data_IF_965214574908
#
_entry.id   IF_965214574908
#
_cell.length_a   1.000
_cell.length_b   1.000
_cell.length_c   1.000
_cell.angle_alpha   90.00
_cell.angle_beta   90.00
_cell.angle_gamma   90.00
#
_symmetry.space_group_name_H-M   'P 1'
#
loop_
_entity.id
_entity.type
_entity.pdbx_description
1 polymer ?
2 non-polymer ?
3 water ?
#
# COMPACT_ATOMS: atom_id res chain seq x y z
N UNK A 2 32.10 25.09 -6.37
CA UNK A 2 31.12 24.43 -5.52
C UNK A 2 30.68 23.10 -6.11
N UNK A 3 30.84 22.03 -5.34
CA UNK A 3 30.44 20.69 -5.75
C UNK A 3 29.00 20.45 -5.31
N UNK A 4 28.11 20.25 -6.27
CA UNK A 4 26.70 20.03 -5.95
C UNK A 4 25.99 19.38 -7.12
N UNK A 5 24.83 18.83 -6.81
CA UNK A 5 23.99 18.14 -7.80
C UNK A 5 22.67 18.89 -7.91
N UNK A 6 22.29 19.24 -9.14
CA UNK A 6 21.08 20.02 -9.41
C UNK A 6 20.05 19.06 -9.97
N UNK A 7 19.03 18.77 -9.17
CA UNK A 7 17.98 17.82 -9.55
C UNK A 7 16.83 18.53 -10.24
N UNK A 8 16.11 17.80 -11.08
CA UNK A 8 14.92 18.32 -11.72
C UNK A 8 14.00 17.15 -12.09
N UNK A 9 12.74 17.48 -12.35
CA UNK A 9 11.75 16.49 -12.69
C UNK A 9 10.84 16.14 -11.53
N UNK A 10 10.08 15.07 -11.72
CA UNK A 10 9.13 14.62 -10.74
C UNK A 10 7.73 15.13 -11.01
N UNK A 11 6.90 15.07 -9.98
CA UNK A 11 5.55 15.57 -10.03
C UNK A 11 4.55 14.46 -9.83
N UNK A 12 3.29 14.77 -10.16
CA UNK A 12 2.18 13.86 -9.98
C UNK A 12 1.82 13.23 -11.31
N UNK A 13 1.81 11.90 -11.35
CA UNK A 13 1.45 11.13 -12.53
C UNK A 13 0.47 10.06 -12.12
N UNK A 14 -0.14 9.43 -13.11
CA UNK A 14 -1.09 8.39 -12.80
C UNK A 14 -0.42 7.02 -12.90
N UNK A 15 -0.91 6.02 -12.16
CA UNK A 15 -0.26 4.70 -12.17
C UNK A 15 -0.23 4.11 -13.57
N UNK A 16 0.78 3.26 -13.80
CA UNK A 16 1.15 2.86 -15.14
C UNK A 16 1.93 3.89 -15.91
N UNK A 17 2.00 5.12 -15.41
CA UNK A 17 2.73 6.17 -16.08
C UNK A 17 4.23 6.00 -15.95
N UNK A 18 4.94 6.96 -16.52
CA UNK A 18 6.40 6.97 -16.49
C UNK A 18 6.87 8.41 -16.41
N UNK A 19 8.09 8.59 -15.92
CA UNK A 19 8.73 9.90 -15.94
C UNK A 19 10.22 9.70 -15.70
N UNK A 20 10.97 10.78 -15.91
CA UNK A 20 12.43 10.75 -15.81
C UNK A 20 12.89 11.87 -14.91
N UNK A 21 13.73 11.52 -13.94
CA UNK A 21 14.37 12.50 -13.08
C UNK A 21 15.77 12.80 -13.60
N UNK A 22 16.18 14.05 -13.45
CA UNK A 22 17.50 14.50 -13.87
C UNK A 22 18.31 14.94 -12.66
N UNK A 23 19.63 14.84 -12.79
CA UNK A 23 20.57 15.22 -11.73
C UNK A 23 21.84 15.71 -12.41
N UNK A 24 21.96 17.03 -12.55
CA UNK A 24 23.10 17.61 -13.27
C UNK A 24 24.25 17.85 -12.30
N UNK A 25 25.43 17.32 -12.63
CA UNK A 25 26.61 17.52 -11.80
C UNK A 25 27.22 18.89 -12.05
N UNK A 26 27.65 19.54 -10.98
CA UNK A 26 28.28 20.85 -11.05
C UNK A 26 29.53 20.83 -10.16
N UNK A 27 30.66 21.22 -10.74
CA UNK A 27 31.92 21.22 -10.02
C UNK A 27 32.73 19.94 -10.13
N UNK A 28 32.19 18.91 -10.79
CA UNK A 28 32.93 17.68 -11.02
C UNK A 28 32.34 17.00 -12.25
N UNK A 29 33.00 15.94 -12.70
CA UNK A 29 32.60 15.21 -13.89
C UNK A 29 32.18 13.80 -13.52
N UNK A 30 31.13 13.30 -14.17
CA UNK A 30 30.68 11.93 -13.94
C UNK A 30 31.60 10.90 -14.58
N UNK A 31 32.37 11.31 -15.59
CA UNK A 31 33.33 10.40 -16.22
C UNK A 31 34.57 10.18 -15.37
N UNK A 32 34.80 11.03 -14.36
CA UNK A 32 35.98 10.89 -13.51
C UNK A 32 35.98 9.54 -12.82
N UNK A 33 37.14 8.87 -12.87
CA UNK A 33 37.28 7.58 -12.21
C UNK A 33 37.01 7.70 -10.71
N UNK A 34 36.31 6.71 -10.16
CA UNK A 34 35.91 6.70 -8.78
C UNK A 34 34.54 7.29 -8.50
N UNK A 35 33.97 8.03 -9.45
CA UNK A 35 32.72 8.76 -9.25
C UNK A 35 31.53 7.87 -9.59
N UNK A 36 30.50 7.91 -8.74
CA UNK A 36 29.25 7.26 -9.04
C UNK A 36 28.09 8.14 -8.65
N UNK A 37 26.91 7.81 -9.19
CA UNK A 37 25.68 8.50 -8.87
C UNK A 37 24.67 7.50 -8.33
N UNK A 38 24.04 7.83 -7.21
CA UNK A 38 23.12 6.96 -6.52
C UNK A 38 21.77 7.65 -6.36
N UNK A 39 20.70 6.89 -6.53
CA UNK A 39 19.35 7.39 -6.29
C UNK A 39 18.77 6.75 -5.04
N UNK A 40 18.24 7.59 -4.15
CA UNK A 40 17.64 7.16 -2.89
C UNK A 40 16.26 7.81 -2.82
N UNK A 41 15.30 7.12 -2.21
CA UNK A 41 13.96 7.67 -2.07
C UNK A 41 13.48 7.56 -0.62
N UNK A 42 12.47 8.37 -0.32
CA UNK A 42 11.92 8.52 1.03
C UNK A 42 10.42 8.70 0.92
N UNK A 43 9.66 7.68 1.30
CA UNK A 43 8.22 7.80 1.31
C UNK A 43 7.78 8.75 2.42
N UNK A 44 6.64 9.44 2.25
CA UNK A 44 6.16 10.36 3.30
C UNK A 44 6.08 9.71 4.67
N UNK A 45 6.79 10.28 5.64
CA UNK A 45 6.79 9.78 7.00
C UNK A 45 7.71 8.61 7.25
N UNK A 46 8.42 8.11 6.24
CA UNK A 46 9.27 6.95 6.38
C UNK A 46 10.74 7.35 6.21
N UNK A 47 11.61 6.35 6.20
CA UNK A 47 13.04 6.56 6.10
C UNK A 47 13.56 6.49 4.67
N UNK A 48 14.85 6.16 4.56
CA UNK A 48 15.55 6.19 3.29
C UNK A 48 15.65 4.78 2.71
N UNK A 49 15.51 4.68 1.39
CA UNK A 49 15.63 3.41 0.69
C UNK A 49 16.55 3.60 -0.52
N UNK A 50 17.61 2.80 -0.57
CA UNK A 50 18.51 2.82 -1.72
C UNK A 50 17.83 2.18 -2.92
N UNK A 51 17.96 2.82 -4.09
CA UNK A 51 17.33 2.34 -5.31
C UNK A 51 18.32 1.82 -6.33
N UNK A 52 19.36 2.59 -6.64
CA UNK A 52 20.27 2.23 -7.71
C UNK A 52 21.54 3.07 -7.62
N UNK A 53 22.62 2.54 -8.17
CA UNK A 53 23.91 3.22 -8.22
C UNK A 53 24.56 2.90 -9.55
N UNK A 54 25.05 3.93 -10.25
CA UNK A 54 25.79 3.75 -11.49
C UNK A 54 27.17 4.39 -11.32
N UNK A 55 28.21 3.67 -11.73
CA UNK A 55 29.58 4.12 -11.56
C UNK A 55 30.14 4.64 -12.87
N UNK A 56 31.31 5.28 -12.74
CA UNK A 56 32.00 5.87 -13.90
C UNK A 56 32.26 4.85 -15.01
N UNK A 57 32.47 3.58 -14.65
CA UNK A 57 32.88 2.55 -15.60
C UNK A 57 31.71 1.69 -16.09
N UNK A 58 30.50 2.23 -16.08
CA UNK A 58 29.26 1.60 -16.53
C UNK A 58 28.78 0.48 -15.60
N UNK A 59 29.51 0.16 -14.54
CA UNK A 59 29.00 -0.80 -13.56
C UNK A 59 27.80 -0.20 -12.82
N UNK A 60 26.91 -1.07 -12.36
CA UNK A 60 25.66 -0.60 -11.79
C UNK A 60 25.03 -1.70 -10.94
N UNK A 61 24.19 -1.28 -10.01
CA UNK A 61 23.43 -2.17 -9.15
C UNK A 61 22.04 -1.59 -8.92
N UNK A 62 21.06 -2.48 -8.75
CA UNK A 62 19.67 -2.07 -8.54
C UNK A 62 19.08 -2.78 -7.33
N UNK A 63 18.17 -2.08 -6.65
CA UNK A 63 17.37 -2.69 -5.60
C UNK A 63 16.22 -3.48 -6.23
N UNK A 64 15.81 -4.55 -5.54
CA UNK A 64 14.74 -5.39 -6.05
C UNK A 64 13.45 -4.62 -6.22
N UNK A 65 13.25 -3.55 -5.44
CA UNK A 65 12.02 -2.78 -5.51
C UNK A 65 11.87 -1.98 -6.80
N UNK A 66 12.90 -1.92 -7.64
CA UNK A 66 12.83 -1.12 -8.87
C UNK A 66 13.33 -1.91 -10.07
N UNK A 67 13.83 -3.13 -9.84
CA UNK A 67 14.30 -3.96 -10.93
C UNK A 67 13.18 -4.23 -11.93
N UNK A 68 13.51 -4.15 -13.22
CA UNK A 68 12.54 -4.35 -14.27
C UNK A 68 11.65 -3.17 -14.55
N UNK A 69 11.76 -2.09 -13.80
CA UNK A 69 10.92 -0.91 -13.98
C UNK A 69 11.72 0.39 -14.10
N UNK A 70 12.72 0.59 -13.26
CA UNK A 70 13.53 1.79 -13.27
C UNK A 70 14.90 1.47 -13.86
N UNK A 71 15.41 2.37 -14.70
CA UNK A 71 16.78 2.28 -15.19
C UNK A 71 17.54 3.56 -14.85
N UNK A 72 18.82 3.39 -14.55
CA UNK A 72 19.70 4.49 -14.15
C UNK A 72 20.68 4.74 -15.28
N UNK A 73 21.01 6.00 -15.53
CA UNK A 73 21.82 6.36 -16.68
C UNK A 73 22.67 7.58 -16.35
N UNK A 74 23.65 7.84 -17.21
CA UNK A 74 24.51 9.00 -17.10
C UNK A 74 24.91 9.45 -18.50
N UNK A 75 24.74 10.74 -18.78
CA UNK A 75 25.10 11.32 -20.07
C UNK A 75 26.32 12.21 -19.86
N UNK A 76 27.46 11.78 -20.39
CA UNK A 76 28.68 12.58 -20.27
C UNK A 76 28.58 13.89 -21.03
N UNK A 77 27.91 13.88 -22.18
CA UNK A 77 27.78 15.08 -23.00
C UNK A 77 27.08 16.21 -22.25
N UNK A 78 26.17 15.86 -21.34
CA UNK A 78 25.50 16.85 -20.50
C UNK A 78 25.94 16.80 -19.06
N UNK A 79 26.85 15.90 -18.70
CA UNK A 79 27.31 15.72 -17.32
C UNK A 79 26.12 15.54 -16.38
N UNK A 80 25.13 14.77 -16.83
CA UNK A 80 23.85 14.62 -16.14
C UNK A 80 23.51 13.15 -15.98
N UNK A 81 23.07 12.79 -14.79
CA UNK A 81 22.58 11.45 -14.51
C UNK A 81 21.05 11.45 -14.51
N UNK A 82 20.47 10.28 -14.79
CA UNK A 82 19.03 10.16 -14.94
C UNK A 82 18.53 8.91 -14.23
N UNK A 83 17.30 9.00 -13.73
CA UNK A 83 16.54 7.83 -13.29
C UNK A 83 15.30 7.76 -14.16
N UNK A 84 15.25 6.75 -15.04
CA UNK A 84 14.09 6.54 -15.91
C UNK A 84 13.12 5.60 -15.18
N UNK A 85 11.98 6.15 -14.75
CA UNK A 85 11.03 5.43 -13.92
C UNK A 85 9.84 5.02 -14.78
N UNK A 86 9.66 3.71 -14.95
CA UNK A 86 8.54 3.20 -15.73
C UNK A 86 7.65 2.31 -14.88
N UNK A 87 6.39 2.23 -15.32
CA UNK A 87 5.30 1.52 -14.67
C UNK A 87 5.27 1.79 -13.16
N UNK A 88 4.98 3.05 -12.85
CA UNK A 88 4.86 3.52 -11.49
C UNK A 88 3.55 3.02 -10.88
N UNK A 89 3.61 2.77 -9.58
CA UNK A 89 2.45 2.43 -8.78
C UNK A 89 2.35 3.40 -7.62
N UNK A 90 1.21 3.37 -6.93
CA UNK A 90 1.01 4.27 -5.79
C UNK A 90 2.11 4.11 -4.75
N UNK A 91 2.68 2.90 -4.63
CA UNK A 91 3.75 2.65 -3.67
C UNK A 91 5.09 3.22 -4.10
N UNK A 92 5.19 3.80 -5.29
CA UNK A 92 6.39 4.52 -5.70
C UNK A 92 6.38 5.97 -5.21
N UNK A 93 5.28 6.40 -4.58
CA UNK A 93 5.18 7.76 -4.08
C UNK A 93 6.24 8.03 -3.03
N UNK A 94 7.13 8.99 -3.30
CA UNK A 94 8.23 9.29 -2.40
C UNK A 94 8.97 10.52 -2.90
N UNK A 95 9.79 11.08 -2.02
CA UNK A 95 10.78 12.08 -2.41
C UNK A 95 12.02 11.34 -2.91
N UNK A 96 12.48 11.70 -4.11
CA UNK A 96 13.60 11.02 -4.73
C UNK A 96 14.83 11.91 -4.72
N UNK A 97 15.94 11.37 -4.23
CA UNK A 97 17.21 12.09 -4.16
C UNK A 97 18.23 11.44 -5.06
N UNK A 98 19.09 12.25 -5.66
CA UNK A 98 20.34 11.76 -6.21
C UNK A 98 21.46 12.16 -5.26
N UNK A 99 22.57 11.44 -5.36
CA UNK A 99 23.71 11.67 -4.48
C UNK A 99 24.97 11.17 -5.17
N UNK A 100 26.09 11.82 -4.87
CA UNK A 100 27.35 11.52 -5.51
C UNK A 100 28.10 10.46 -4.71
N UNK A 101 28.58 9.43 -5.40
CA UNK A 101 29.36 8.33 -4.83
C UNK A 101 28.94 7.90 -3.43
N UNK A 109 33.51 5.15 0.05
CA UNK A 109 32.26 4.95 -0.67
C UNK A 109 31.07 5.33 0.20
N UNK A 110 30.61 6.57 0.05
CA UNK A 110 29.53 7.09 0.88
C UNK A 110 28.81 8.20 0.13
N UNK A 111 27.50 8.27 0.32
CA UNK A 111 26.67 9.21 -0.42
C UNK A 111 26.89 10.63 0.11
N UNK A 112 27.38 11.51 -0.77
CA UNK A 112 27.75 12.87 -0.42
C UNK A 112 27.21 13.82 -1.48
N UNK A 113 27.03 15.08 -1.08
CA UNK A 113 26.53 16.14 -1.95
C UNK A 113 25.18 15.75 -2.56
N UNK A 114 24.21 15.50 -1.68
CA UNK A 114 22.89 15.08 -2.12
C UNK A 114 22.20 16.19 -2.91
N UNK A 115 21.44 15.78 -3.93
CA UNK A 115 20.51 16.70 -4.55
C UNK A 115 19.42 17.14 -3.59
N UNK A 116 18.63 18.12 -4.03
CA UNK A 116 17.61 18.68 -3.15
C UNK A 116 16.43 17.75 -2.94
N UNK A 117 16.19 16.81 -3.84
CA UNK A 117 15.04 15.93 -3.73
C UNK A 117 13.83 16.47 -4.46
N UNK A 118 13.05 15.58 -5.06
CA UNK A 118 11.78 15.98 -5.67
C UNK A 118 10.73 14.91 -5.39
N UNK A 119 9.51 15.36 -5.14
CA UNK A 119 8.42 14.45 -4.85
C UNK A 119 7.88 13.86 -6.14
N UNK A 120 7.72 12.54 -6.16
CA UNK A 120 6.98 11.84 -7.21
C UNK A 120 5.74 11.25 -6.57
N UNK A 121 4.57 11.71 -7.00
CA UNK A 121 3.31 11.19 -6.50
C UNK A 121 2.63 10.40 -7.62
N UNK A 122 2.27 9.17 -7.32
CA UNK A 122 1.61 8.29 -8.28
C UNK A 122 0.21 8.03 -7.75
N UNK A 123 -0.78 8.66 -8.39
CA UNK A 123 -2.15 8.66 -7.89
C UNK A 123 -3.11 8.77 -9.05
N UNK A 124 -4.20 8.03 -8.99
CA UNK A 124 -5.27 8.12 -9.98
C UNK A 124 -6.53 8.77 -9.38
N UNK A 125 -6.38 9.46 -8.26
CA UNK A 125 -7.50 10.13 -7.63
C UNK A 125 -7.17 10.70 -6.26
N UNK A 127 -8.65 14.28 -3.25
CA UNK A 127 -9.66 13.26 -3.37
C UNK A 127 -9.75 12.36 -2.16
N UNK A 128 -9.68 11.05 -2.38
CA UNK A 128 -9.69 10.08 -1.29
C UNK A 128 -11.03 9.94 -0.61
N UNK A 129 -12.10 9.77 -1.40
CA UNK A 129 -13.45 9.63 -0.88
C UNK A 129 -13.78 8.19 -0.46
N UNK A 130 -12.76 7.35 -0.24
CA UNK A 130 -13.01 5.95 0.05
C UNK A 130 -13.61 5.78 1.43
N UNK A 131 -14.69 5.00 1.51
CA UNK A 131 -15.32 4.68 2.78
C UNK A 131 -14.45 3.69 3.54
N UNK A 132 -14.03 4.07 4.75
CA UNK A 132 -13.22 3.20 5.58
C UNK A 132 -14.12 2.38 6.51
N UNK A 133 -13.87 1.08 6.58
CA UNK A 133 -14.62 0.18 7.45
C UNK A 133 -13.71 -0.26 8.58
N UNK A 134 -14.18 -0.10 9.82
CA UNK A 134 -13.44 -0.49 11.01
C UNK A 134 -14.19 -1.62 11.71
N UNK A 135 -13.49 -2.71 11.98
CA UNK A 135 -14.05 -3.84 12.71
C UNK A 135 -13.49 -3.86 14.13
N UNK A 136 -14.31 -4.36 15.05
CA UNK A 136 -13.91 -4.50 16.45
C UNK A 136 -14.53 -5.78 16.99
N UNK A 137 -13.74 -6.62 17.69
CA UNK A 137 -12.31 -6.41 17.89
C UNK A 137 -11.51 -6.93 16.71
N UNK A 138 -10.17 -6.83 16.76
CA UNK A 138 -9.35 -7.43 15.71
C UNK A 138 -9.21 -8.94 15.88
N UNK A 139 -9.37 -9.44 17.10
CA UNK A 139 -9.37 -10.86 17.38
C UNK A 139 -10.09 -11.08 18.70
N UNK A 140 -10.66 -12.27 18.86
CA UNK A 140 -11.33 -12.61 20.11
C UNK A 140 -11.20 -14.10 20.36
N UNK A 141 -11.13 -14.47 21.63
CA UNK A 141 -11.07 -15.86 22.05
C UNK A 141 -12.45 -16.32 22.48
N UNK A 142 -12.79 -17.56 22.14
CA UNK A 142 -14.13 -18.06 22.42
C UNK A 142 -14.08 -19.57 22.53
N UNK A 143 -15.07 -20.11 23.24
CA UNK A 143 -15.23 -21.55 23.39
C UNK A 143 -16.49 -21.99 22.64
N UNK A 144 -16.52 -23.28 22.28
CA UNK A 144 -17.69 -23.84 21.62
C UNK A 144 -18.93 -23.61 22.48
N UNK A 145 -20.01 -23.16 21.84
CA UNK A 145 -21.24 -22.84 22.54
C UNK A 145 -21.36 -21.41 23.01
N UNK A 146 -20.33 -20.59 22.82
CA UNK A 146 -20.37 -19.20 23.27
C UNK A 146 -21.16 -18.33 22.32
N UNK A 147 -21.71 -17.24 22.86
CA UNK A 147 -22.25 -16.17 22.04
C UNK A 147 -21.12 -15.24 21.63
N UNK A 148 -21.04 -14.94 20.33
CA UNK A 148 -19.96 -14.12 19.79
C UNK A 148 -20.58 -12.95 19.04
N UNK A 149 -20.14 -11.74 19.34
CA UNK A 149 -20.60 -10.52 18.70
C UNK A 149 -19.40 -9.80 18.08
N UNK A 150 -19.51 -9.49 16.79
CA UNK A 150 -18.48 -8.79 16.06
C UNK A 150 -19.09 -7.52 15.49
N UNK A 151 -18.44 -6.38 15.74
CA UNK A 151 -18.98 -5.10 15.34
C UNK A 151 -18.20 -4.51 14.17
N UNK A 152 -18.86 -3.60 13.47
CA UNK A 152 -18.32 -2.96 12.28
C UNK A 152 -18.98 -1.60 12.11
N UNK A 153 -18.23 -0.64 11.59
CA UNK A 153 -18.76 0.67 11.35
C UNK A 153 -18.11 1.27 10.11
N UNK A 154 -18.80 2.21 9.49
CA UNK A 154 -18.38 2.82 8.25
C UNK A 154 -18.09 4.30 8.46
N UNK A 155 -17.08 4.80 7.77
CA UNK A 155 -16.74 6.21 7.84
C UNK A 155 -17.81 7.11 7.25
N UNK A 156 -18.78 6.55 6.52
CA UNK A 156 -19.92 7.30 6.02
C UNK A 156 -21.18 6.46 6.19
N UNK A 157 -22.32 7.08 5.92
CA UNK A 157 -23.58 6.35 5.93
C UNK A 157 -23.65 5.44 4.70
N UNK A 158 -23.68 4.14 4.95
CA UNK A 158 -23.79 3.15 3.87
C UNK A 158 -25.16 2.50 3.83
N UNK A 159 -26.11 3.03 4.59
CA UNK A 159 -27.46 2.45 4.72
C UNK A 159 -27.28 1.00 5.18
N UNK A 160 -27.97 0.04 4.56
CA UNK A 160 -27.83 -1.37 4.91
C UNK A 160 -26.97 -2.14 3.91
N UNK A 161 -26.17 -1.44 3.11
CA UNK A 161 -25.34 -2.08 2.08
C UNK A 161 -24.06 -2.61 2.72
N UNK A 162 -24.22 -3.71 3.46
CA UNK A 162 -23.15 -4.30 4.25
C UNK A 162 -23.24 -5.82 4.17
N UNK A 163 -22.13 -6.46 3.83
CA UNK A 163 -22.03 -7.91 3.78
C UNK A 163 -21.08 -8.41 4.85
N UNK A 164 -21.25 -9.68 5.23
CA UNK A 164 -20.38 -10.34 6.19
C UNK A 164 -19.81 -11.61 5.56
N UNK A 165 -18.49 -11.75 5.60
CA UNK A 165 -17.82 -12.89 4.99
C UNK A 165 -17.04 -13.68 6.05
N UNK A 166 -16.87 -14.97 5.77
CA UNK A 166 -16.09 -15.87 6.60
C UNK A 166 -14.98 -16.48 5.76
N UNK A 167 -13.78 -16.55 6.32
CA UNK A 167 -12.64 -17.14 5.64
C UNK A 167 -11.86 -18.01 6.60
N UNK A 168 -11.62 -19.25 6.21
CA UNK A 168 -10.77 -20.17 6.94
C UNK A 168 -9.38 -20.19 6.32
N UNK A 169 -8.36 -20.60 7.08
CA UNK A 169 -6.99 -20.57 6.55
C UNK A 169 -6.86 -21.39 5.27
N UNK A 170 -6.20 -20.79 4.27
CA UNK A 170 -6.01 -21.44 2.99
C UNK A 170 -7.25 -21.55 2.13
N UNK A 171 -8.39 -21.01 2.57
CA UNK A 171 -9.64 -21.09 1.83
C UNK A 171 -10.06 -19.72 1.36
N UNK A 172 -10.94 -19.72 0.35
CA UNK A 172 -11.51 -18.47 -0.12
C UNK A 172 -12.59 -17.99 0.83
N UNK A 173 -12.82 -16.68 0.90
CA UNK A 173 -13.93 -16.17 1.72
C UNK A 173 -15.27 -16.75 1.28
N UNK A 174 -16.23 -16.68 2.19
CA UNK A 174 -17.56 -17.24 1.95
C UNK A 174 -18.60 -16.27 2.46
N UNK A 175 -19.58 -15.96 1.62
CA UNK A 175 -20.63 -15.03 2.00
C UNK A 175 -21.53 -15.65 3.06
N UNK A 176 -21.75 -14.91 4.15
CA UNK A 176 -22.64 -15.35 5.23
C UNK A 176 -23.93 -14.55 5.28
N UNK A 177 -23.84 -13.22 5.18
CA UNK A 177 -24.98 -12.34 5.34
C UNK A 177 -24.83 -11.18 4.37
N UNK A 178 -25.90 -10.88 3.63
CA UNK A 178 -25.93 -9.76 2.70
C UNK A 178 -27.02 -8.78 3.11
N UNK A 179 -26.83 -7.52 2.74
CA UNK A 179 -27.75 -6.44 3.06
C UNK A 179 -28.07 -6.41 4.56
N UNK A 180 -26.99 -6.33 5.36
CA UNK A 180 -27.03 -6.17 6.81
C UNK A 180 -27.56 -7.39 7.55
N UNK A 181 -28.74 -7.89 7.19
CA UNK A 181 -29.40 -8.91 8.00
C UNK A 181 -29.89 -10.15 7.24
N UNK A 182 -29.71 -10.22 5.92
CA UNK A 182 -30.24 -11.33 5.15
C UNK A 182 -29.26 -12.49 5.18
N UNK A 183 -29.68 -13.61 5.76
CA UNK A 183 -28.84 -14.80 5.85
C UNK A 183 -28.70 -15.45 4.49
N UNK A 184 -27.48 -15.82 4.13
CA UNK A 184 -27.23 -16.46 2.85
C UNK A 184 -27.73 -17.90 2.89
N UNK A 185 -28.44 -18.30 1.83
CA UNK A 185 -29.00 -19.64 1.74
C UNK A 185 -27.94 -20.70 2.02
N UNK A 186 -28.26 -21.61 2.95
CA UNK A 186 -27.33 -22.65 3.32
C UNK A 186 -26.43 -22.33 4.49
N UNK A 187 -26.34 -21.07 4.89
CA UNK A 187 -25.57 -20.71 6.08
C UNK A 187 -26.44 -20.94 7.32
N UNK A 188 -25.92 -21.57 8.37
CA UNK A 188 -26.76 -21.89 9.54
C UNK A 188 -27.36 -20.64 10.17
N UNK A 189 -28.59 -20.79 10.67
CA UNK A 189 -29.32 -19.68 11.25
C UNK A 189 -28.75 -19.18 12.57
N UNK A 190 -27.72 -19.85 13.12
CA UNK A 190 -27.05 -19.29 14.29
C UNK A 190 -26.31 -18.00 13.95
N UNK A 191 -26.02 -17.77 12.68
CA UNK A 191 -25.45 -16.51 12.23
C UNK A 191 -26.56 -15.51 11.96
N UNK A 192 -26.40 -14.28 12.45
CA UNK A 192 -27.37 -13.23 12.18
C UNK A 192 -26.65 -11.89 12.15
N UNK A 193 -27.22 -10.95 11.41
CA UNK A 193 -26.66 -9.61 11.30
C UNK A 193 -27.70 -8.57 11.63
N UNK A 194 -27.23 -7.46 12.18
CA UNK A 194 -28.11 -6.35 12.54
C UNK A 194 -27.32 -5.06 12.45
N UNK A 195 -28.03 -3.95 12.60
CA UNK A 195 -27.45 -2.62 12.48
C UNK A 195 -28.08 -1.71 13.52
N UNK A 196 -27.26 -1.14 14.39
CA UNK A 196 -27.74 -0.21 15.40
C UNK A 196 -27.45 1.23 15.00
N UNK A 197 -27.14 2.07 15.98
CA UNK A 197 -26.82 3.45 15.70
C UNK A 197 -25.46 3.62 15.04
N UNK A 198 -25.46 3.71 13.71
CA UNK A 198 -24.31 4.01 12.88
C UNK A 198 -23.24 2.92 12.86
N UNK A 199 -23.55 1.72 13.34
CA UNK A 199 -22.61 0.62 13.20
C UNK A 199 -23.38 -0.70 13.07
N UNK A 200 -22.64 -1.75 12.73
CA UNK A 200 -23.21 -3.03 12.35
C UNK A 200 -22.65 -4.13 13.25
N UNK A 201 -23.41 -5.21 13.40
CA UNK A 201 -23.03 -6.31 14.28
C UNK A 201 -23.29 -7.64 13.60
N UNK A 202 -22.31 -8.54 13.66
CA UNK A 202 -22.50 -9.94 13.30
C UNK A 202 -22.50 -10.76 14.58
N UNK A 203 -23.52 -11.59 14.74
CA UNK A 203 -23.72 -12.37 15.95
C UNK A 203 -23.72 -13.86 15.60
N UNK A 204 -22.99 -14.65 16.39
CA UNK A 204 -23.05 -16.09 16.35
C UNK A 204 -23.65 -16.55 17.68
N UNK A 205 -24.90 -17.01 17.64
CA UNK A 205 -25.64 -17.27 18.87
C UNK A 205 -24.98 -18.35 19.71
N UNK A 206 -24.46 -19.39 19.06
CA UNK A 206 -23.78 -20.48 19.76
C UNK A 206 -22.63 -20.96 18.87
N UNK A 207 -21.40 -20.65 19.27
CA UNK A 207 -20.24 -20.93 18.44
C UNK A 207 -20.02 -22.43 18.28
N UNK A 208 -19.93 -22.87 17.03
CA UNK A 208 -19.69 -24.26 16.70
C UNK A 208 -18.23 -24.46 16.28
N UNK A 209 -17.71 -25.69 16.36
CA UNK A 209 -16.29 -25.90 16.06
C UNK A 209 -15.86 -25.43 14.68
N UNK A 210 -16.73 -25.50 13.68
CA UNK A 210 -16.41 -25.06 12.34
C UNK A 210 -16.42 -23.54 12.20
N UNK A 211 -16.74 -22.80 13.25
CA UNK A 211 -16.89 -21.35 13.17
C UNK A 211 -15.63 -20.58 13.54
N UNK A 212 -14.57 -21.26 13.97
CA UNK A 212 -13.31 -20.58 14.24
C UNK A 212 -12.67 -20.20 12.91
N UNK A 213 -12.62 -18.91 12.62
CA UNK A 213 -12.21 -18.41 11.31
C UNK A 213 -11.98 -16.91 11.44
N UNK A 214 -11.76 -16.25 10.32
CA UNK A 214 -11.65 -14.81 10.24
C UNK A 214 -12.87 -14.25 9.52
N UNK A 215 -13.44 -13.17 10.07
CA UNK A 215 -14.67 -12.60 9.56
C UNK A 215 -14.41 -11.19 9.06
N UNK A 216 -15.03 -10.84 7.93
CA UNK A 216 -14.81 -9.55 7.28
C UNK A 216 -16.16 -8.88 7.01
N UNK A 217 -16.25 -7.61 7.35
CA UNK A 217 -17.37 -6.82 6.84
C UNK A 217 -16.97 -6.22 5.50
N UNK A 218 -17.98 -5.71 4.78
CA UNK A 218 -17.75 -5.18 3.44
C UNK A 218 -18.92 -4.30 3.05
N UNK A 219 -18.64 -3.05 2.69
CA UNK A 219 -19.67 -2.15 2.19
C UNK A 219 -19.70 -2.18 0.67
N UNK A 220 -20.90 -1.99 0.12
CA UNK A 220 -21.07 -1.89 -1.33
C UNK A 220 -22.07 -0.80 -1.69
N UNK A 221 -22.19 0.23 -0.85
CA UNK A 221 -23.02 1.37 -1.20
C UNK A 221 -22.32 2.31 -2.18
N UNK A 222 -20.99 2.27 -2.23
CA UNK A 222 -20.24 3.05 -3.19
C UNK A 222 -18.98 2.29 -3.60
N UNK A 223 -18.62 2.41 -4.88
CA UNK A 223 -17.28 2.00 -5.27
C UNK A 223 -16.28 3.08 -4.87
N UNK A 224 -15.08 2.71 -4.41
CA UNK A 224 -14.57 1.34 -4.30
C UNK A 224 -15.19 0.55 -3.15
N UNK A 225 -15.49 -0.72 -3.39
CA UNK A 225 -15.88 -1.61 -2.30
C UNK A 225 -14.72 -1.77 -1.33
N UNK A 226 -15.02 -1.64 -0.04
CA UNK A 226 -14.00 -1.71 0.98
C UNK A 226 -14.37 -2.73 2.03
N UNK A 227 -13.36 -3.44 2.53
CA UNK A 227 -13.51 -4.42 3.58
C UNK A 227 -12.98 -3.85 4.89
N UNK A 228 -13.45 -4.45 6.00
CA UNK A 228 -12.82 -4.25 7.28
C UNK A 228 -11.55 -5.08 7.41
N UNK A 229 -10.75 -4.77 8.43
CA UNK A 229 -9.46 -5.44 8.61
C UNK A 229 -9.60 -6.88 9.08
N UNK A 230 -10.81 -7.35 9.38
CA UNK A 230 -10.97 -8.75 9.77
C UNK A 230 -10.92 -8.95 11.27
N UNK A 231 -11.67 -9.95 11.73
CA UNK A 231 -11.69 -10.35 13.12
C UNK A 231 -11.43 -11.85 13.19
N UNK A 232 -10.35 -12.23 13.87
CA UNK A 232 -10.01 -13.64 14.04
C UNK A 232 -10.71 -14.18 15.27
N UNK A 233 -11.47 -15.26 15.10
CA UNK A 233 -12.12 -15.95 16.19
C UNK A 233 -11.30 -17.20 16.49
N UNK A 234 -10.60 -17.19 17.62
CA UNK A 234 -9.69 -18.26 17.98
C UNK A 234 -10.24 -19.05 19.17
N UNK A 235 -9.75 -20.28 19.29
CA UNK A 235 -10.12 -21.12 20.43
C UNK A 235 -9.47 -20.56 21.69
N UNK A 236 -10.22 -20.62 22.80
CA UNK A 236 -9.71 -20.13 24.07
C UNK A 236 -8.57 -21.01 24.59
X LIG B 1 16.79 -2.52 -14.33
X LIG B 1 15.55 -2.23 -13.67
X LIG B 1 17.19 -3.96 -14.06
X LIG B 1 16.25 -4.85 -14.66
X LIG C 1 -17.56 -14.35 23.92
X LIG C 1 -17.79 -13.97 22.56
X LIG C 1 -16.07 -14.24 24.22
X LIG C 1 -15.36 -15.17 23.40
X LIG D 1 11.69 17.92 0.10
X LIG D 1 10.69 17.75 -0.92
X LIG D 1 12.94 17.12 -0.29
X LIG D 1 13.92 17.24 0.74
X LIG E 1 7.65 0.00 -5.28
X LIG E 1 6.29 -0.29 -4.94
X LIG E 1 8.51 -1.20 -4.91
X LIG E 1 7.85 -2.41 -5.30
#
# INVERSE_FOLDING_TARGET
MEVQLVESGGGLVQPGGSLRLSCAASGFSLSTSGIGVTWVRQAPGKGLEWLATIWWDDDNRYADSVKGRFTISADTSKNTAYLQMNCLTAEDTAVYYCAQSAITSVTDSAMDHWGQGTLVTVSSGGGGSDIQMTQSPSSLSASVGDRVTITCRASQDISSYLNWYQQKPGKAPKLLIYYTSSLHSGVPSRFSGSRSGTDFTLTISSLQPEDFATYYCQQYSKFPWTFGQGTKVEIKGSHHHHHH
EDO C1 O1 C2 O2
EDO C1 O1 C2 O2
EDO C1 O1 C2 O2
EDO C1 O1 C2 O2
#
